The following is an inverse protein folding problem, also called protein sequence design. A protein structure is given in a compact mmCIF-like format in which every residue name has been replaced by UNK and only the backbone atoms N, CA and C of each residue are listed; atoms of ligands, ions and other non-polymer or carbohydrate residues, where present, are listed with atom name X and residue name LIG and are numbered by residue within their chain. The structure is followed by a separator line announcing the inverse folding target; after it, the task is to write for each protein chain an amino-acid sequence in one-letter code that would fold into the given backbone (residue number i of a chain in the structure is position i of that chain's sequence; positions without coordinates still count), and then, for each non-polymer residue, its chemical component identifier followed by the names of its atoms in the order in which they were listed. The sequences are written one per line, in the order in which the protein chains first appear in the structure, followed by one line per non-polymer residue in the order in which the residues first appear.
data_IF_859497212854
#
_entry.id   IF_859497212854
#
_cell.length_a   1.000
_cell.length_b   1.000
_cell.length_c   1.000
_cell.angle_alpha   90.00
_cell.angle_beta   90.00
_cell.angle_gamma   90.00
#
_symmetry.space_group_name_H-M   'P 1'
#
loop_
_entity.id
_entity.type
_entity.pdbx_description
1 polymer ?
#
# COMPACT_ATOMS: atom_id res chain seq x y z
N UNK A 1 2.17 34.44 -1.27
CA UNK A 1 1.99 33.97 -2.84
C UNK A 1 2.24 32.44 -2.53
N UNK A 2 1.40 31.24 -2.03
CA UNK A 2 1.76 30.37 -2.09
C UNK A 2 2.12 29.52 -3.47
N UNK A 3 3.37 29.13 -3.93
CA UNK A 3 3.56 28.46 -5.01
C UNK A 3 2.95 27.11 -5.13
N UNK A 4 1.91 26.77 -5.74
CA UNK A 4 1.58 25.58 -5.81
C UNK A 4 2.51 25.09 -6.78
N UNK A 5 3.32 23.89 -5.93
CA UNK A 5 4.00 23.02 -7.02
C UNK A 5 2.92 22.70 -8.32
N UNK A 6 3.66 23.32 -9.79
CA UNK A 6 2.75 22.41 -10.50
C UNK A 6 2.38 20.79 -10.90
N UNK A 7 1.25 20.44 -10.95
CA UNK A 7 1.09 18.84 -10.73
C UNK A 7 2.04 18.30 -11.53
N UNK A 8 2.68 17.38 -10.75
CA UNK A 8 3.71 16.44 -11.37
C UNK A 8 3.21 15.51 -12.33
N UNK A 9 3.79 15.78 -14.37
CA UNK A 9 3.62 15.15 -15.13
C UNK A 9 2.78 13.94 -14.44
N UNK A 10 1.79 13.29 -14.42
CA UNK A 10 1.40 11.96 -14.70
C UNK A 10 2.27 11.19 -16.28
N UNK A 11 3.04 10.26 -16.28
CA UNK A 11 3.54 9.52 -16.74
C UNK A 11 2.68 8.47 -17.36
N UNK A 12 1.32 8.17 -18.34
CA UNK A 12 0.58 7.04 -18.74
C UNK A 12 1.69 6.05 -18.83
N UNK A 13 0.99 4.89 -17.92
CA UNK A 13 2.24 3.58 -18.32
C UNK A 13 0.47 2.69 -18.48
N UNK A 14 0.90 1.31 -19.76
CA UNK A 14 -0.03 0.58 -19.70
C UNK A 14 0.70 -0.65 -19.19
N UNK A 15 -0.47 -1.11 -18.62
CA UNK A 15 -0.60 -2.45 -17.64
C UNK A 15 -0.92 -3.69 -18.59
N UNK A 16 -0.83 -4.76 -18.97
CA UNK A 16 -1.16 -5.87 -18.85
C UNK A 16 -1.60 -6.34 -18.07
N UNK A 17 -3.02 -6.84 -17.70
CA UNK A 17 -3.20 -7.63 -16.90
C UNK A 17 -3.97 -8.92 -16.77
N UNK A 18 -4.19 -10.18 -16.68
CA UNK A 18 -5.37 -11.53 -16.90
C UNK A 18 -6.96 -10.56 -16.89
N UNK A 19 -7.63 -11.30 -17.74
CA UNK A 19 -8.93 -10.86 -17.53
C UNK A 19 -9.86 -10.80 -16.21
N UNK A 20 -9.37 -12.27 -15.68
CA UNK A 20 -10.25 -12.16 -14.01
C UNK A 20 -9.53 -11.11 -12.91
N UNK A 21 -8.18 -10.76 -13.53
CA UNK A 21 -8.02 -9.74 -12.25
C UNK A 21 -8.75 -8.40 -12.38
N UNK A 22 -9.00 -8.11 -13.60
CA UNK A 22 -9.18 -6.74 -14.19
C UNK A 22 -10.72 -6.50 -13.92
N UNK A 23 -11.38 -7.78 -14.23
CA UNK A 23 -13.11 -7.81 -13.81
C UNK A 23 -13.21 -7.36 -11.73
N UNK A 24 -11.54 -8.03 -11.44
CA UNK A 24 -12.12 -8.17 -10.00
C UNK A 24 -11.53 -6.83 -9.78
N UNK A 25 -10.87 -6.26 -10.34
CA UNK A 25 -10.42 -4.58 -9.97
C UNK A 25 -11.88 -3.67 -10.59
N UNK A 26 -12.51 -4.29 -11.44
CA UNK A 26 -13.49 -3.56 -11.51
C UNK A 26 -14.89 -3.42 -10.24
N UNK A 27 -14.96 -4.83 -10.00
CA UNK A 27 -15.96 -5.08 -8.65
C UNK A 27 -15.47 -3.88 -7.49
N UNK A 28 -14.50 -4.21 -7.56
CA UNK A 28 -13.55 -3.16 -5.94
C UNK A 28 -13.78 -1.85 -6.17
N UNK A 29 -13.38 -1.33 -7.44
CA UNK A 29 -13.23 0.03 -7.90
C UNK A 29 -14.79 0.72 -7.80
N UNK A 30 -16.17 0.06 -8.34
CA UNK A 30 -16.93 0.12 -7.63
C UNK A 30 -17.77 0.03 -6.93
N UNK A 31 -17.17 -0.56 -6.06
CA UNK A 31 -17.30 -0.64 -4.25
C UNK A 31 -17.07 0.67 -3.99
N UNK A 32 -16.23 1.39 -4.04
CA UNK A 32 -15.64 2.45 -4.28
C UNK A 32 -16.13 4.00 -4.50
N UNK A 33 -17.25 3.49 -5.44
CA UNK A 33 -17.45 4.69 -6.68
C UNK A 33 -16.47 5.22 -7.16
N UNK A 34 -15.17 4.65 -7.53
CA UNK A 34 -13.73 5.52 -8.01
C UNK A 34 -13.99 4.15 -9.14
N UNK A 35 -12.89 4.98 -10.76
CA UNK A 35 -12.64 4.37 -11.70
C UNK A 35 -11.47 3.43 -11.26
N UNK A 36 -11.23 2.55 -12.27
CA UNK A 36 -10.39 1.22 -11.93
C UNK A 36 -9.19 1.71 -11.84
N UNK A 37 -8.84 2.74 -12.75
CA UNK A 37 -7.36 3.67 -12.75
C UNK A 37 -7.07 4.31 -11.00
N UNK A 38 -8.20 4.68 -10.39
CA UNK A 38 -7.75 5.28 -9.14
C UNK A 38 -7.64 3.81 -8.25
N UNK A 39 -8.82 2.72 -8.42
CA UNK A 39 -8.13 1.96 -7.55
C UNK A 39 -7.05 0.92 -8.12
N UNK A 40 -6.29 0.99 -8.65
CA UNK A 40 -5.44 0.47 -9.03
C UNK A 40 -3.84 1.61 -8.92
N UNK A 41 -3.86 3.16 -9.06
CA UNK A 41 -3.18 3.95 -8.45
C UNK A 41 -3.33 3.79 -6.96
N UNK A 42 -4.41 3.75 -6.28
CA UNK A 42 -4.32 3.53 -4.52
C UNK A 42 -3.69 2.37 -3.92
N UNK A 43 -3.50 1.03 -5.17
CA UNK A 43 -2.98 -0.10 -4.77
C UNK A 43 -1.66 0.39 -4.75
N UNK A 44 -1.05 0.71 -5.61
CA UNK A 44 0.49 1.07 -6.21
C UNK A 44 0.88 1.64 -5.18
N UNK A 45 0.24 2.83 -4.49
CA UNK A 45 0.84 3.61 -3.43
C UNK A 45 0.93 3.06 -2.38
N UNK A 46 -0.24 2.55 -2.00
CA UNK A 46 -0.49 1.47 -0.93
C UNK A 46 0.89 0.79 -0.51
N UNK A 47 1.38 -0.42 -1.91
CA UNK A 47 2.21 -0.99 -1.60
C UNK A 47 3.45 -0.60 -0.54
N UNK A 48 4.21 0.33 -0.62
CA UNK A 48 5.37 0.82 0.34
C UNK A 48 4.84 1.06 1.24
N UNK A 49 3.73 1.15 1.53
CA UNK A 49 3.08 1.65 3.15
C UNK A 49 2.89 0.02 3.62
N UNK A 50 2.84 -0.69 2.97
CA UNK A 50 2.19 -2.21 3.26
C UNK A 50 3.73 -2.84 4.35
N UNK A 51 4.19 -2.73 2.92
CA UNK A 51 5.48 -2.96 3.56
C UNK A 51 6.41 -2.85 4.99
N UNK A 52 6.60 -1.65 4.80
CA UNK A 52 6.85 -0.31 6.12
C UNK A 52 6.14 -1.39 7.33
N UNK A 53 4.45 -1.45 6.86
CA UNK A 53 3.84 -1.62 8.14
C UNK A 53 4.00 -2.92 8.92
N UNK A 54 4.82 -3.92 7.66
CA UNK A 54 4.93 -5.00 7.70
C UNK A 54 6.45 -5.49 8.29
N UNK A 55 7.01 -4.67 8.34
CA UNK A 55 8.69 -4.33 8.57
C UNK A 55 8.30 -3.86 10.10
N UNK A 56 7.58 -2.87 10.65
CA UNK A 56 7.19 -2.48 11.93
C UNK A 56 6.83 -3.49 12.85
N UNK A 57 5.55 -4.44 12.36
CA UNK A 57 5.48 -5.42 12.48
C UNK A 57 6.35 -6.43 13.57
N UNK A 58 7.09 -6.63 12.83
CA UNK A 58 8.70 -7.49 12.66
C UNK A 58 9.50 -7.01 14.08
N UNK A 59 9.70 -5.59 13.52
CA UNK A 59 10.67 -4.80 14.80
C UNK A 59 9.84 -4.92 16.43
N UNK A 60 8.72 -4.94 16.14
CA UNK A 60 7.72 -5.23 17.42
C UNK A 60 7.67 -6.12 18.16
N UNK A 61 7.67 -7.04 17.16
CA UNK A 61 7.64 -8.53 17.52
C UNK A 61 9.19 -8.83 18.44
N UNK A 62 9.92 -8.28 17.65
CA UNK A 62 11.18 -8.87 18.37
C UNK A 62 11.46 -8.19 19.39
N UNK A 63 11.15 -6.41 19.50
CA UNK A 63 10.90 -6.21 20.75
C UNK A 63 10.23 -6.70 22.11
N UNK A 64 9.03 -7.31 21.90
CA UNK A 64 8.56 -8.14 22.90
C UNK A 64 8.82 -9.38 23.04
N UNK A 65 9.35 -10.28 22.29
CA UNK A 65 10.45 -11.22 22.61
C UNK A 65 11.86 -10.76 23.19
N UNK A 66 12.54 -9.90 23.21
CA UNK A 66 13.73 -9.09 24.07
C UNK A 66 13.12 -8.48 25.59
N UNK A 67 11.87 -7.91 25.53
CA UNK A 67 11.29 -7.91 26.71
C UNK A 67 11.15 -8.81 27.89
N UNK A 68 10.16 -10.25 26.91
CA UNK A 68 10.29 -11.07 27.45
C UNK A 68 11.46 -11.63 28.25
N UNK A 69 12.24 -12.14 27.39
CA UNK A 69 13.55 -12.45 27.47
C UNK A 69 14.38 -11.63 29.09
N UNK A 70 14.16 -10.12 28.80
CA UNK A 70 14.57 -9.37 30.34
C UNK A 70 13.97 -9.44 31.36
N UNK A 71 12.56 -9.63 31.24
CA UNK A 71 11.70 -10.09 32.55
C UNK A 71 11.85 -11.44 33.23
N UNK A 72 11.77 -12.66 32.09
CA UNK A 72 12.24 -14.05 32.72
C UNK A 72 14.02 -14.15 32.69
N UNK A 73 14.80 -13.42 32.65
CA UNK A 73 16.11 -13.97 32.92
C UNK A 73 16.40 -15.25 33.56
N UNK A 74 16.12 -16.57 33.26
CA UNK A 74 16.69 -18.13 33.99
C UNK A 74 18.23 -17.73 33.78
#
# INVERSE_FOLDING_TARGET
MRISKPPQKTKPITIRLPLELYAQLEIDAAAQAWSVNSEINYRLRAGPILEQLRNLTGEVSQLKALVERLQNPE
#
